data_IF_436253284648
#
_entry.id   IF_436253284648
#
_cell.length_a   1.000
_cell.length_b   1.000
_cell.length_c   1.000
_cell.angle_alpha   90.00
_cell.angle_beta   90.00
_cell.angle_gamma   90.00
#
_symmetry.space_group_name_H-M   'P 1'
#
loop_
_entity.id
_entity.type
_entity.pdbx_description
1 polymer ?
#
# COMPACT_ATOMS: atom_id res chain seq x y z
N UNK A 1 15.97 21.34 37.34
CA UNK A 1 15.97 20.69 39.18
C UNK A 1 16.05 19.31 38.82
N UNK A 2 16.07 18.73 40.25
CA UNK A 2 16.52 17.35 40.01
C UNK A 2 14.83 17.06 40.66
N UNK A 3 14.51 15.49 40.26
CA UNK A 3 13.33 15.11 40.08
C UNK A 3 12.61 14.59 41.49
N UNK A 4 13.46 14.98 43.09
CA UNK A 4 12.92 15.20 44.02
C UNK A 4 12.50 16.36 44.02
N UNK A 5 13.15 17.44 43.72
CA UNK A 5 12.62 18.87 44.22
C UNK A 5 11.81 19.29 43.52
N UNK A 6 10.86 18.69 42.25
CA UNK A 6 10.10 18.89 41.73
C UNK A 6 9.35 17.98 42.47
N UNK A 7 9.13 16.03 42.88
CA UNK A 7 8.11 15.64 43.89
C UNK A 7 7.90 16.35 45.21
N UNK A 8 8.82 17.12 45.70
CA UNK A 8 8.14 18.11 47.39
C UNK A 8 7.53 18.78 46.28
N UNK A 9 7.64 19.59 45.63
CA UNK A 9 6.63 20.91 45.53
C UNK A 9 5.48 19.89 44.91
N UNK A 10 5.41 19.16 43.85
CA UNK A 10 4.37 18.50 43.39
C UNK A 10 2.89 17.96 44.92
N UNK A 11 4.00 17.31 45.65
CA UNK A 11 3.18 17.38 47.28
C UNK A 11 2.62 18.22 48.22
N UNK A 12 3.46 19.51 47.48
CA UNK A 12 2.68 21.10 48.11
C UNK A 12 1.64 21.21 47.37
N UNK A 13 1.42 20.90 46.60
CA UNK A 13 0.06 21.50 45.95
C UNK A 13 -1.15 20.43 45.82
N UNK A 14 -0.73 19.35 46.16
CA UNK A 14 -1.86 17.83 46.90
C UNK A 14 -2.20 18.76 47.97
N UNK A 15 -1.39 18.65 48.78
CA UNK A 15 -1.56 19.13 50.26
C UNK A 15 -2.33 20.50 50.73
N UNK A 16 -2.85 20.99 49.37
CA UNK A 16 -3.53 22.30 49.41
C UNK A 16 -4.50 22.11 48.71
N UNK A 17 -4.92 21.34 48.05
CA UNK A 17 -5.88 20.47 47.59
C UNK A 17 -5.79 21.02 45.97
N UNK A 18 -4.91 22.15 44.96
CA UNK A 18 -3.75 22.73 44.21
C UNK A 18 -3.86 20.92 43.45
N UNK A 19 -4.53 21.24 41.76
CA UNK A 19 -4.02 20.54 40.60
C UNK A 19 -2.49 20.50 40.55
N UNK A 20 -2.13 19.92 39.81
CA UNK A 20 -0.60 19.79 39.36
C UNK A 20 -0.64 20.29 37.90
N UNK A 21 -0.55 21.75 37.44
CA UNK A 21 -0.84 22.29 36.67
C UNK A 21 0.40 22.15 35.64
N UNK A 22 1.59 21.31 36.08
CA UNK A 22 3.01 21.04 35.50
C UNK A 22 3.19 20.23 34.77
N UNK A 23 2.19 19.53 34.55
CA UNK A 23 1.68 18.04 33.86
C UNK A 23 1.95 18.72 32.39
N UNK A 24 2.25 17.80 31.68
CA UNK A 24 2.67 17.86 30.21
C UNK A 24 1.23 18.10 29.39
N UNK A 25 0.56 17.77 29.86
CA UNK A 25 -0.82 16.96 29.31
C UNK A 25 -1.85 17.28 30.44
N UNK A 26 -1.46 18.24 31.26
CA UNK A 26 -2.73 19.05 31.94
C UNK A 26 -3.93 19.52 31.63
N UNK A 27 -3.71 20.30 30.29
CA UNK A 27 -4.88 20.68 29.40
C UNK A 27 -5.97 19.49 28.94
N UNK A 28 -5.11 18.50 28.58
CA UNK A 28 -5.47 17.56 27.85
C UNK A 28 -6.28 16.40 28.22
N UNK A 29 -6.32 16.50 29.83
CA UNK A 29 -7.21 15.47 30.27
C UNK A 29 -7.09 14.05 30.47
N UNK A 30 -5.89 13.43 29.87
CA UNK A 30 -5.41 12.07 29.46
C UNK A 30 -3.95 12.30 30.39
N UNK A 31 -4.22 12.40 31.48
CA UNK A 31 -2.85 12.19 32.10
C UNK A 31 -2.52 11.14 32.51
N UNK A 32 -3.51 9.69 32.71
CA UNK A 32 -3.47 8.27 32.92
C UNK A 32 -3.67 7.03 31.77
N UNK A 33 -2.74 6.23 31.81
CA UNK A 33 -2.43 5.82 30.79
C UNK A 33 -3.42 4.81 30.23
N UNK A 34 -4.46 4.78 30.79
CA UNK A 34 -6.14 4.42 31.02
C UNK A 34 -7.09 5.33 29.82
N UNK A 35 -6.90 6.46 30.06
CA UNK A 35 -7.17 7.47 28.99
C UNK A 35 -7.05 7.38 27.87
N UNK A 36 -6.07 6.66 27.34
CA UNK A 36 -5.39 6.15 25.69
C UNK A 36 -6.58 5.55 25.56
N UNK A 37 -6.75 5.93 23.98
CA UNK A 37 -7.55 4.74 23.27
C UNK A 37 -6.89 3.22 23.15
N UNK A 38 -7.58 2.08 24.02
CA UNK A 38 -6.98 0.62 23.24
C UNK A 38 -6.85 0.70 22.20
N UNK A 39 -5.11 0.40 21.89
CA UNK A 39 -4.94 0.13 20.89
C UNK A 39 -5.12 -1.87 20.52
N UNK A 40 -6.37 -1.89 19.68
CA UNK A 40 -6.68 -2.92 19.74
C UNK A 40 -5.69 -3.93 18.72
N UNK A 41 -5.72 -5.51 19.24
CA UNK A 41 -4.84 -6.68 18.45
C UNK A 41 -4.92 -5.88 17.68
N UNK A 42 -2.95 -6.16 17.52
CA UNK A 42 -2.42 -6.50 16.11
C UNK A 42 -2.72 -6.86 14.89
N UNK A 43 -3.06 -7.85 15.52
CA UNK A 43 -4.24 -8.61 14.27
C UNK A 43 -4.73 -8.06 13.24
N UNK A 44 -5.99 -7.16 13.86
CA UNK A 44 -6.76 -6.32 13.22
C UNK A 44 -6.27 -5.45 11.80
N UNK A 45 -5.44 -4.53 12.44
CA UNK A 45 -4.85 -3.92 11.86
C UNK A 45 -4.12 -4.62 10.70
N UNK A 46 -3.11 -5.63 10.31
CA UNK A 46 -2.68 -6.38 9.60
C UNK A 46 -3.73 -6.93 8.66
N UNK A 47 -5.26 -7.34 9.13
CA UNK A 47 -5.83 -7.95 8.26
C UNK A 47 -6.50 -6.58 7.44
N UNK A 48 -6.36 -5.59 7.80
CA UNK A 48 -6.87 -4.58 6.78
C UNK A 48 -6.39 -3.82 5.89
N UNK A 49 -5.28 -3.86 6.27
CA UNK A 49 -4.00 -3.86 5.43
C UNK A 49 -4.31 -5.06 4.43
N UNK A 50 -3.55 -6.00 4.71
CA UNK A 50 -3.95 -6.76 3.65
C UNK A 50 -4.79 -7.14 3.15
N UNK A 51 -6.33 -6.84 3.12
CA UNK A 51 -7.18 -6.57 2.59
C UNK A 51 -6.86 -5.28 1.79
N UNK A 52 -6.55 -4.70 2.05
CA UNK A 52 -6.36 -3.46 0.64
C UNK A 52 -5.15 -3.77 -0.47
N UNK A 53 -4.05 -4.48 0.15
CA UNK A 53 -3.21 -4.66 -1.09
C UNK A 53 -3.95 -5.95 -1.84
N UNK A 54 -4.65 -6.93 -1.14
CA UNK A 54 -5.44 -7.54 -1.94
C UNK A 54 -5.93 -7.18 -3.16
N UNK A 55 -6.92 -6.27 -2.39
CA UNK A 55 -8.17 -5.29 -3.18
C UNK A 55 -7.10 -4.69 -4.73
N UNK A 56 -6.11 -3.74 -4.05
CA UNK A 56 -5.18 -3.33 -5.37
C UNK A 56 -4.84 -4.22 -6.41
N UNK A 57 -4.28 -5.35 -5.94
CA UNK A 57 -3.91 -6.61 -6.28
C UNK A 57 -4.64 -7.02 -7.81
N UNK A 58 -5.88 -7.18 -7.54
CA UNK A 58 -7.09 -7.79 -7.85
C UNK A 58 -7.79 -6.71 -9.02
N UNK A 59 -7.42 -5.35 -8.64
CA UNK A 59 -7.50 -4.47 -9.54
C UNK A 59 -6.71 -4.37 -10.77
N UNK A 60 -5.29 -4.77 -10.60
CA UNK A 60 -4.39 -5.37 -11.61
C UNK A 60 -4.65 -6.68 -12.33
N UNK A 61 -5.23 -7.42 -11.98
CA UNK A 61 -4.99 -8.42 -12.28
C UNK A 61 -5.50 -8.92 -13.25
N UNK A 62 -6.37 -8.16 -14.27
CA UNK A 62 -6.74 -8.24 -15.41
C UNK A 62 -5.92 -7.53 -16.94
N UNK A 63 -5.26 -6.27 -16.10
CA UNK A 63 -4.27 -6.16 -17.45
C UNK A 63 -2.92 -7.45 -17.34
N UNK A 64 -2.57 -7.60 -15.90
CA UNK A 64 -1.49 -8.21 -16.02
C UNK A 64 -1.71 -9.80 -16.71
N UNK A 65 -2.99 -10.35 -16.70
CA UNK A 65 -3.52 -11.72 -17.30
C UNK A 65 -3.56 -11.29 -18.77
N UNK A 66 -3.79 -9.81 -19.64
CA UNK A 66 -3.52 -9.12 -20.81
C UNK A 66 -2.18 -8.98 -21.56
N UNK A 67 -1.41 -8.61 -20.33
CA UNK A 67 0.06 -9.20 -20.65
C UNK A 67 0.71 -10.41 -20.64
N UNK A 68 0.38 -11.27 -20.29
CA UNK A 68 0.68 -12.58 -19.86
C UNK A 68 0.45 -12.90 -21.19
N UNK A 69 -1.01 -12.87 -21.37
CA UNK A 69 -1.70 -13.79 -22.66
C UNK A 69 -1.06 -13.06 -23.98
N UNK A 70 -0.35 -11.81 -24.28
CA UNK A 70 0.51 -11.28 -25.26
C UNK A 70 1.56 -11.92 -24.85
N UNK A 71 2.30 -11.76 -24.03
CA UNK A 71 4.09 -12.40 -24.03
C UNK A 71 3.52 -14.05 -24.39
N UNK A 72 3.19 -14.52 -24.17
CA UNK A 72 2.66 -16.36 -24.51
C UNK A 72 2.57 -16.33 -26.07
N UNK A 73 1.78 -15.42 -26.51
CA UNK A 73 1.51 -15.06 -28.25
C UNK A 73 2.58 -14.85 -28.82
N UNK A 74 3.52 -13.72 -28.38
CA UNK A 74 4.33 -13.72 -28.97
C UNK A 74 5.57 -14.62 -29.22
N UNK A 75 5.85 -15.05 -28.13
CA UNK A 75 6.54 -16.29 -27.69
C UNK A 75 6.38 -17.67 -28.71
N UNK A 76 5.28 -17.28 -29.22
CA UNK A 76 4.75 -18.49 -29.89
C UNK A 76 5.81 -18.38 -31.44
N UNK A 77 6.74 -19.34 -31.86
CA UNK A 77 7.16 -19.72 -33.85
C UNK A 77 5.90 -19.42 -34.26
N UNK A 78 7.03 -18.37 -35.11
CA UNK A 78 6.10 -17.99 -36.21
C UNK A 78 5.84 -18.95 -36.94
N UNK A 79 4.44 -18.76 -37.92
CA UNK A 79 4.20 -20.25 -39.23
C UNK A 79 4.97 -19.93 -39.95
N UNK A 80 5.35 -21.30 -41.09
CA UNK A 80 6.22 -20.82 -42.60
C UNK A 80 5.66 -19.31 -43.37
N UNK A 81 4.52 -19.28 -43.28
CA UNK A 81 3.89 -17.74 -44.33
C UNK A 81 4.63 -17.01 -43.79
N UNK A 82 4.38 -16.36 -42.56
CA UNK A 82 4.51 -15.29 -41.46
C UNK A 82 6.27 -15.09 -41.18
N UNK A 83 6.66 -16.26 -41.39
CA UNK A 83 8.22 -16.00 -41.83
C UNK A 83 8.96 -15.74 -42.26
N UNK A 84 8.24 -16.02 -43.88
CA UNK A 84 8.32 -15.89 -45.07
C UNK A 84 8.93 -14.77 -45.59
N UNK A 85 6.96 -13.85 -45.22
CA UNK A 85 6.66 -12.21 -45.14
C UNK A 85 7.39 -11.56 -44.81
N UNK A 86 8.00 -11.91 -43.44
CA UNK A 86 9.04 -10.79 -42.48
C UNK A 86 10.52 -11.12 -43.30
N UNK A 87 11.08 -12.13 -43.97
CA UNK A 87 12.15 -12.31 -44.70
C UNK A 87 12.21 -11.62 -45.80
N UNK A 88 10.86 -11.57 -46.71
CA UNK A 88 10.66 -10.87 -48.08
C UNK A 88 10.55 -9.61 -47.99
N UNK A 89 9.34 -8.97 -46.91
CA UNK A 89 8.96 -7.60 -46.95
C UNK A 89 9.87 -7.09 -45.89
N UNK A 90 10.18 -7.45 -45.00
CA UNK A 90 10.98 -6.30 -43.78
C UNK A 90 9.82 -6.06 -42.91
N UNK A 91 10.24 -5.79 -41.48
CA UNK A 91 9.48 -5.25 -40.51
C UNK A 91 8.23 -4.80 -40.84
N UNK A 92 8.42 -3.36 -41.51
CA UNK A 92 7.77 -2.23 -42.24
C UNK A 92 6.43 -2.94 -42.55
N UNK A 93 6.99 -3.60 -43.95
CA UNK A 93 5.88 -4.39 -45.14
C UNK A 93 4.94 -5.78 -44.59
N UNK A 94 6.27 -6.32 -43.39
CA UNK A 94 5.10 -7.91 -42.73
C UNK A 94 4.59 -7.49 -41.96
N UNK A 95 4.02 -6.21 -41.03
CA UNK A 95 3.40 -5.81 -40.37
C UNK A 95 1.82 -5.96 -40.34
N UNK A 96 1.54 -5.94 -41.74
CA UNK A 96 -0.19 -6.71 -41.73
C UNK A 96 -0.36 -7.99 -41.74
N UNK A 97 1.12 -8.99 -42.36
CA UNK A 97 0.49 -10.37 -42.48
C UNK A 97 1.52 -11.10 -41.66
N UNK A 98 2.24 -10.45 -40.70
CA UNK A 98 2.24 -11.24 -39.38
C UNK A 98 1.28 -10.90 -38.40
N UNK A 99 1.63 -11.68 -37.45
CA UNK A 99 -0.01 -11.24 -36.13
C UNK A 99 -0.19 -10.48 -35.70
N UNK A 100 -0.98 -9.37 -36.14
CA UNK A 100 -0.85 -8.25 -35.26
C UNK A 100 -2.45 -8.21 -34.95
N UNK A 101 -2.76 -8.40 -33.70
CA UNK A 101 -4.22 -8.32 -33.47
C UNK A 101 -4.64 -6.60 -33.26
N UNK A 102 -6.04 -7.22 -33.79
CA UNK A 102 -7.07 -6.15 -33.70
C UNK A 102 -7.19 -6.06 -32.28
N UNK A 103 -7.14 -4.73 -31.39
CA UNK A 103 -7.47 -4.49 -30.05
C UNK A 103 -9.21 -4.11 -30.27
N UNK A 104 -9.83 -4.62 -29.28
CA UNK A 104 -11.06 -5.21 -29.54
C UNK A 104 -11.59 -2.87 -29.42
N UNK A 105 -12.24 -2.80 -30.23
CA UNK A 105 -12.92 -1.15 -29.78
C UNK A 105 -13.57 -1.13 -28.66
N UNK A 106 -13.23 0.06 -28.09
CA UNK A 106 -13.54 0.39 -26.64
C UNK A 106 -15.02 0.48 -26.53
#
# INVERSE_FOLDING_TARGET
>A
VSARYRADIEKQYYMQSLPWVWANDYFQGRQHFMDREPRGLKRWYKREFRKAQVAEAVKRADSMIEEYRKERREAKRLSWIESMVLEFAGEQAASPYIRQRRLPKK
#
